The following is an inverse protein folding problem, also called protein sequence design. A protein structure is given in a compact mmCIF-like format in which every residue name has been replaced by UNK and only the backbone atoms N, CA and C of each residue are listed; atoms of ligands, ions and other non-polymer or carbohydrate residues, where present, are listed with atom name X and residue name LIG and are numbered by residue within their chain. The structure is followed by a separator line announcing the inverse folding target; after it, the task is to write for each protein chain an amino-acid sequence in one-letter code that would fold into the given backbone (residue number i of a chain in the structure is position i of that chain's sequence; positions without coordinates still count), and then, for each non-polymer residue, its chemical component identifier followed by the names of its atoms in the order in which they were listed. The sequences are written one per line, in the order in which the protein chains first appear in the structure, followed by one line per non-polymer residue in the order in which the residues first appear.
data_IF_755895595521
#
_entry.id   IF_755895595521
#
_cell.length_a   1.000
_cell.length_b   1.000
_cell.length_c   1.000
_cell.angle_alpha   90.00
_cell.angle_beta   90.00
_cell.angle_gamma   90.00
#
_symmetry.space_group_name_H-M   'P 1'
#
loop_
_entity.id
_entity.type
_entity.pdbx_description
1 polymer ?
#
# COMPACT_ATOMS: atom_id res chain seq x y z
N UNK A 1 -0.43 -13.09 -5.35
CA UNK A 1 -1.49 -12.43 -4.34
C UNK A 1 -2.38 -13.44 -3.92
N UNK A 2 -3.62 -13.56 -4.68
CA UNK A 2 -4.62 -14.23 -4.57
C UNK A 2 -4.26 -15.68 -3.87
N UNK A 3 -3.55 -16.21 -4.75
CA UNK A 3 -2.89 -17.71 -4.31
C UNK A 3 -2.24 -17.78 -3.09
N UNK A 4 -1.43 -16.84 -2.28
CA UNK A 4 -0.99 -16.81 -1.22
C UNK A 4 -1.60 -16.68 0.21
N UNK A 5 -2.87 -15.73 -0.27
CA UNK A 5 -3.73 -15.66 0.38
C UNK A 5 -5.06 -16.96 0.48
N UNK A 6 -4.96 -17.47 -0.53
CA UNK A 6 -5.99 -18.84 -0.12
C UNK A 6 -5.07 -19.78 0.24
N UNK A 7 -3.70 -19.82 0.30
CA UNK A 7 -2.87 -20.32 1.17
C UNK A 7 -3.08 -20.19 3.00
N UNK A 8 -2.97 -19.14 2.71
CA UNK A 8 -3.35 -18.33 4.50
C UNK A 8 -4.52 -18.91 4.51
N UNK A 9 -5.54 -19.55 4.43
CA UNK A 9 -7.14 -19.58 4.33
C UNK A 9 -7.91 -18.51 4.63
N UNK A 10 -7.84 -17.33 3.20
CA UNK A 10 -8.46 -16.41 3.53
C UNK A 10 -9.74 -16.94 2.35
N UNK A 11 -11.02 -16.13 2.17
CA UNK A 11 -11.46 -16.21 1.42
C UNK A 11 -11.18 -15.11 0.64
N UNK A 12 -10.96 -15.35 -0.98
CA UNK A 12 -10.63 -13.78 -2.05
C UNK A 12 -11.46 -13.88 -2.80
N UNK A 13 -11.89 -12.61 -2.78
CA UNK A 13 -12.97 -11.80 -3.35
C UNK A 13 -11.40 -11.09 -4.75
N UNK A 14 -11.68 -11.10 -6.46
CA UNK A 14 -11.41 -10.38 -7.10
C UNK A 14 -12.13 -8.92 -7.26
N UNK A 15 -11.69 -7.58 -6.60
CA UNK A 15 -12.67 -6.52 -6.56
C UNK A 15 -11.95 -5.44 -7.36
N UNK A 16 -12.66 -4.68 -8.70
CA UNK A 16 -11.80 -4.22 -9.75
C UNK A 16 -12.47 -2.94 -9.03
N UNK A 17 -11.19 -1.58 -9.14
CA UNK A 17 -11.96 -0.45 -8.84
C UNK A 17 -13.59 -0.07 -9.73
N UNK A 18 -13.57 -0.92 -11.14
CA UNK A 18 -15.15 -0.58 -11.69
C UNK A 18 -15.88 -0.89 -11.05
N UNK A 19 -16.27 -2.03 -10.06
CA UNK A 19 -16.85 -2.77 -9.22
C UNK A 19 -17.23 -2.04 -7.92
N UNK A 20 -16.46 -1.50 -7.44
CA UNK A 20 -16.50 -0.38 -6.47
C UNK A 20 -17.18 0.84 -6.87
N UNK A 21 -16.83 1.35 -7.89
CA UNK A 21 -17.12 2.28 -8.38
C UNK A 21 -19.17 1.95 -9.00
N UNK A 22 -18.82 0.65 -9.50
CA UNK A 22 -20.34 1.00 -10.24
C UNK A 22 -21.05 0.38 -8.47
N UNK A 23 -21.27 0.39 -7.55
CA UNK A 23 -21.49 -0.49 -6.22
C UNK A 23 -21.79 -1.87 -6.33
N UNK A 24 -21.31 -2.45 -7.33
CA UNK A 24 -21.83 -4.62 -7.37
C UNK A 24 -21.42 -4.88 -5.94
N UNK A 25 -19.94 -4.51 -5.43
CA UNK A 25 -19.79 -4.85 -3.94
C UNK A 25 -19.31 -3.70 -3.44
N UNK A 26 -18.91 -3.23 -2.30
CA UNK A 26 -18.67 -2.36 -1.10
C UNK A 26 -17.51 -2.85 0.00
N UNK A 27 -16.74 -2.04 0.05
CA UNK A 27 -15.52 -2.37 0.93
C UNK A 27 -16.42 -2.58 2.49
N UNK A 28 -17.01 -2.17 2.62
CA UNK A 28 -18.00 -3.14 4.14
C UNK A 28 -18.56 -4.44 4.23
N UNK A 29 -18.33 -5.27 3.03
CA UNK A 29 -18.36 -6.77 2.79
C UNK A 29 -17.16 -6.90 3.28
N UNK A 30 -16.12 -6.90 3.51
CA UNK A 30 -14.69 -7.33 3.76
C UNK A 30 -13.56 -6.41 4.62
N UNK A 31 -13.06 -7.47 5.49
CA UNK A 31 -12.37 -7.59 6.86
C UNK A 31 -10.50 -7.33 6.66
N UNK A 32 -10.42 -7.50 4.87
CA UNK A 32 -9.42 -6.83 4.68
C UNK A 32 -8.73 -6.90 3.30
N UNK A 33 -8.42 -5.55 2.74
CA UNK A 33 -7.79 -5.11 1.28
C UNK A 33 -6.16 -5.37 1.31
N UNK A 34 -5.97 -5.65 0.04
CA UNK A 34 -5.29 -6.10 -0.41
C UNK A 34 -4.26 -5.45 -1.84
N UNK A 35 -3.98 -5.01 -1.90
CA UNK A 35 -3.87 -4.00 -3.18
C UNK A 35 -2.36 -4.40 -3.68
N UNK A 36 -2.48 -5.23 -4.77
CA UNK A 36 -1.93 -5.86 -5.67
C UNK A 36 -0.87 -4.95 -5.83
N UNK A 37 0.67 -5.70 -6.92
CA UNK A 37 1.32 -4.57 -7.21
C UNK A 37 1.10 -4.73 -8.72
N UNK A 38 2.04 -3.72 -9.68
CA UNK A 38 1.50 -3.58 -11.21
C UNK A 38 1.85 -2.54 -11.72
N UNK A 39 1.37 -2.03 -12.18
CA UNK A 39 2.08 -1.03 -12.75
C UNK A 39 -0.09 -0.20 -13.54
N UNK A 40 -0.75 0.05 -12.07
CA UNK A 40 -2.00 0.74 -13.04
C UNK A 40 -1.95 2.38 -13.21
N UNK A 41 -2.87 2.17 -14.49
CA UNK A 41 -2.69 3.62 -15.94
C UNK A 41 -1.06 3.54 -16.62
N UNK A 42 -0.24 2.01 -16.23
CA UNK A 42 0.99 2.20 -16.82
C UNK A 42 2.24 3.31 -15.71
N UNK A 43 1.78 3.49 -15.00
CA UNK A 43 2.25 4.81 -14.11
C UNK A 43 2.25 5.96 -15.14
N UNK A 44 1.78 5.96 -15.72
CA UNK A 44 1.72 7.34 -16.43
C UNK A 44 1.02 8.53 -15.32
N UNK A 45 2.11 9.51 -15.74
CA UNK A 45 1.72 10.88 -14.89
C UNK A 45 2.97 10.31 -12.91
N UNK A 46 2.91 9.16 -13.32
CA UNK A 46 3.87 8.83 -11.60
C UNK A 46 3.44 7.35 -11.33
N UNK A 47 3.83 6.41 -10.53
CA UNK A 47 3.45 5.34 -10.06
C UNK A 47 2.33 5.19 -9.07
N UNK A 48 1.05 4.82 -9.55
CA UNK A 48 -0.05 4.25 -8.67
C UNK A 48 -1.01 6.00 -9.05
N UNK A 49 -0.32 6.74 -9.35
CA UNK A 49 -0.89 8.44 -9.19
C UNK A 49 -2.62 8.38 -10.20
N UNK A 50 -2.76 7.72 -11.05
CA UNK A 50 -3.91 7.62 -11.87
C UNK A 50 -5.18 6.69 -10.73
N UNK A 51 -3.73 5.96 -9.88
CA UNK A 51 -5.20 5.11 -9.02
C UNK A 51 -5.37 5.52 -8.12
N UNK A 52 -4.80 6.54 -6.92
CA UNK A 52 -4.93 7.27 -6.02
C UNK A 52 -5.72 8.21 -6.28
N UNK A 53 -5.17 9.04 -7.63
CA UNK A 53 -6.72 10.33 -8.22
C UNK A 53 -7.78 9.55 -8.29
N UNK A 54 -8.00 8.05 -8.88
CA UNK A 54 -9.39 7.57 -9.16
C UNK A 54 -10.51 7.54 -8.05
N UNK A 55 -9.90 6.87 -6.88
CA UNK A 55 -10.10 6.85 -5.66
C UNK A 55 -10.40 8.26 -5.10
N UNK A 56 -9.51 9.21 -4.54
CA UNK A 56 -9.63 10.97 -3.59
C UNK A 56 -10.39 11.18 -4.29
N UNK A 57 -10.68 11.44 -5.97
CA UNK A 57 -11.59 12.54 -6.56
C UNK A 57 -12.84 12.03 -6.88
N UNK A 58 -13.07 10.35 -6.46
CA UNK A 58 -14.13 10.38 -6.38
C UNK A 58 -15.08 10.07 -5.05
N UNK A 59 -16.38 11.06 -4.88
CA UNK A 59 -16.90 11.03 -3.50
C UNK A 59 -17.54 9.74 -3.38
N UNK A 60 -17.80 8.86 -4.29
CA UNK A 60 -18.32 7.49 -4.17
C UNK A 60 -17.44 6.67 -3.25
N UNK A 61 -16.05 6.62 -4.32
CA UNK A 61 -14.83 5.05 -3.85
C UNK A 61 -14.17 6.24 -2.66
N UNK A 62 -13.70 7.52 -2.49
CA UNK A 62 -13.02 8.15 -0.96
C UNK A 62 -14.04 8.05 0.36
N UNK A 63 -15.60 7.84 0.10
CA UNK A 63 -16.31 7.72 1.46
C UNK A 63 -16.51 6.33 1.36
N UNK A 64 -15.76 5.35 1.07
CA UNK A 64 -15.84 4.07 1.08
C UNK A 64 -14.46 3.11 1.79
N UNK A 65 -13.47 4.23 0.95
CA UNK A 65 -12.15 3.77 1.76
C UNK A 65 -11.95 4.45 2.93
N UNK A 66 -12.51 5.89 2.68
CA UNK A 66 -12.40 6.37 4.36
C UNK A 66 -13.06 5.08 5.43
N UNK A 67 -14.77 5.15 5.07
CA UNK A 67 -14.90 4.37 6.06
C UNK A 67 -14.45 2.81 6.22
N UNK A 68 -13.91 2.49 5.24
CA UNK A 68 -12.78 0.84 6.02
C UNK A 68 -12.29 1.30 6.50
N UNK A 69 -10.68 1.99 6.07
CA UNK A 69 -9.87 2.88 7.24
C UNK A 69 -10.47 2.69 8.91
N UNK A 70 -11.79 3.45 8.84
CA UNK A 70 -12.08 4.25 9.94
C UNK A 70 -12.27 2.60 11.04
N UNK A 71 -12.66 1.49 10.92
CA UNK A 71 -12.72 0.26 11.37
C UNK A 71 -11.43 -0.57 12.10
N UNK A 72 -11.96 -0.57 13.28
CA UNK A 72 -10.80 -1.46 14.34
C UNK A 72 -10.78 -2.98 14.11
N UNK A 73 -11.84 -3.31 13.00
CA UNK A 73 -12.06 -4.70 12.79
C UNK A 73 -11.77 -4.91 11.10
N UNK A 74 -10.42 -4.26 10.94
CA UNK A 74 -9.68 -4.16 9.26
C UNK A 74 -7.96 -4.52 9.40
N UNK A 75 -7.73 -4.63 8.37
CA UNK A 75 -6.37 -5.30 7.84
C UNK A 75 -6.50 -4.49 6.29
N UNK A 76 -5.03 -3.94 6.01
CA UNK A 76 -4.83 -3.58 4.81
C UNK A 76 -3.23 -3.90 4.40
N UNK A 77 -2.66 -4.73 3.50
CA UNK A 77 -1.68 -4.74 2.53
C UNK A 77 -1.36 -4.36 1.32
N UNK A 78 -0.45 -3.58 1.07
CA UNK A 78 0.08 -2.85 -0.36
C UNK A 78 1.27 -3.44 -0.44
N UNK A 79 1.35 -4.03 -1.66
CA UNK A 79 2.90 -3.91 -2.53
C UNK A 79 3.03 -3.98 -3.88
N UNK A 80 4.37 -3.35 -3.60
CA UNK A 80 4.83 -2.49 -5.30
C UNK A 80 4.02 -1.41 -5.00
N UNK A 81 2.89 -1.28 -6.56
CA UNK A 81 2.09 -0.73 -6.56
C UNK A 81 0.87 -0.35 -5.79
N UNK A 82 0.63 -1.20 -4.68
CA UNK A 82 -0.02 -0.91 -4.04
C UNK A 82 0.18 0.08 -2.98
N UNK A 83 1.95 -0.84 -2.57
CA UNK A 83 2.35 0.52 -1.52
C UNK A 83 2.19 1.70 -1.96
N UNK A 84 2.55 2.11 -3.47
CA UNK A 84 2.68 3.36 -3.55
C UNK A 84 1.21 3.86 -3.52
N UNK A 85 0.36 3.06 -3.48
CA UNK A 85 -1.09 3.69 -3.72
C UNK A 85 -1.35 4.51 -1.96
N UNK A 86 -1.41 3.25 -1.45
CA UNK A 86 -1.38 3.36 0.03
C UNK A 86 -0.59 4.56 0.42
N UNK A 87 0.88 4.81 0.33
CA UNK A 87 1.48 6.01 0.58
C UNK A 87 0.60 7.38 -0.12
N UNK A 88 0.15 7.43 -1.45
CA UNK A 88 -0.44 8.25 -1.88
C UNK A 88 -1.63 8.37 -1.67
N UNK A 89 -2.46 7.69 -0.67
CA UNK A 89 -3.82 7.83 0.47
C UNK A 89 -3.27 8.39 1.71
N UNK A 90 -2.23 8.20 2.22
CA UNK A 90 -1.50 8.95 3.26
C UNK A 90 -2.30 7.18 4.23
N UNK A 91 -2.05 6.41 3.78
CA UNK A 91 -2.45 5.27 4.86
C UNK A 91 -1.95 4.74 5.46
N UNK A 92 -0.67 4.96 5.22
CA UNK A 92 1.33 4.53 5.99
C UNK A 92 1.79 6.28 6.66
N UNK A 93 1.21 7.46 6.36
CA UNK A 93 1.82 8.39 7.04
C UNK A 93 1.61 8.04 8.79
N UNK A 94 2.92 8.54 9.45
CA UNK A 94 2.99 8.61 10.43
C UNK A 94 1.80 9.87 11.62
N UNK A 95 1.08 10.60 11.05
CA UNK A 95 0.34 11.61 11.56
C UNK A 95 -0.85 11.70 10.81
N UNK A 96 -2.27 11.63 10.87
CA UNK A 96 -3.64 12.09 10.30
C UNK A 96 -3.09 13.77 9.64
N UNK A 97 -2.72 13.33 8.39
CA UNK A 97 -2.85 14.98 7.94
C UNK A 97 -4.32 14.98 7.16
N UNK A 98 -4.67 15.94 7.66
CA UNK A 98 -6.20 16.58 7.48
C UNK A 98 -6.33 17.43 5.79
N UNK A 99 -5.27 17.25 5.04
CA UNK A 99 -5.14 17.94 4.26
C UNK A 99 -5.24 16.57 3.03
N UNK A 100 -6.18 16.93 2.22
CA UNK A 100 -6.28 16.04 0.87
C UNK A 100 -4.58 16.43 0.16
N UNK A 101 -4.05 15.57 -0.49
CA UNK A 101 -2.71 15.58 -1.17
C UNK A 101 -1.64 16.38 -0.44
N UNK A 102 -1.63 16.24 0.40
CA UNK A 102 -0.51 16.22 1.44
C UNK A 102 0.20 15.13 2.35
N UNK A 103 0.67 14.37 1.47
CA UNK A 103 1.12 12.52 2.07
C UNK A 103 2.70 13.36 2.41
N UNK A 104 3.06 12.66 3.38
CA UNK A 104 4.32 12.74 4.05
C UNK A 104 5.83 11.97 3.59
N UNK A 105 5.26 10.58 3.06
CA UNK A 105 5.52 9.34 2.73
C UNK A 105 4.88 8.90 1.45
N UNK A 106 6.10 8.97 0.33
CA UNK A 106 6.01 8.27 -1.42
C UNK A 106 6.93 7.99 -1.51
N UNK A 107 6.99 6.98 -2.53
CA UNK A 107 7.86 6.06 -3.16
C UNK A 107 8.31 6.93 -4.36
N UNK A 108 9.24 7.26 -4.55
CA UNK A 108 10.31 7.97 -6.23
C UNK A 108 10.98 7.11 -6.61
N UNK A 109 11.35 8.17 -7.99
CA UNK A 109 12.40 6.79 -8.95
C UNK A 109 13.60 6.35 -8.26
N UNK A 110 14.27 5.31 -8.63
CA UNK A 110 15.40 4.76 -8.31
C UNK A 110 16.37 5.68 -8.70
N UNK A 111 17.19 5.92 -7.51
CA UNK A 111 17.92 6.40 -7.74
C UNK A 111 19.54 5.92 -8.86
N UNK A 112 19.15 4.70 -9.52
CA UNK A 112 19.75 4.26 -10.57
C UNK A 112 18.80 4.68 -11.81
N UNK A 113 18.00 5.49 -11.95
CA UNK A 113 16.67 5.65 -13.16
C UNK A 113 16.56 4.91 -13.84
N UNK A 114 16.49 3.50 -13.38
CA UNK A 114 15.83 2.08 -14.11
C UNK A 114 15.35 1.52 -12.77
N UNK A 115 14.49 0.84 -14.31
CA UNK A 115 13.94 -0.57 -13.57
C UNK A 115 14.89 -1.63 -12.64
N UNK A 116 14.80 -2.05 -11.53
CA UNK A 116 15.49 -2.75 -10.95
C UNK A 116 14.47 -4.17 -10.18
N UNK A 117 15.15 -5.11 -11.41
CA UNK A 117 14.70 -6.51 -10.98
C UNK A 117 15.72 -7.49 -10.51
N UNK A 118 15.46 -7.78 -8.94
CA UNK A 118 16.70 -8.04 -8.00
C UNK A 118 16.10 -9.26 -6.97
N UNK A 119 17.20 -10.04 -6.89
CA UNK A 119 16.47 -10.91 -5.59
C UNK A 119 17.62 -10.15 -4.65
N UNK A 120 17.06 -9.67 -3.23
CA UNK A 120 17.12 -9.03 -2.61
C UNK A 120 17.50 -9.40 -1.05
N UNK A 121 18.64 -9.51 -0.23
CA UNK A 121 17.89 -9.68 1.20
C UNK A 121 17.60 -8.43 2.14
N UNK A 122 16.63 -9.07 2.43
CA UNK A 122 15.80 -7.85 3.51
C UNK A 122 16.10 -8.29 5.19
N UNK A 123 15.93 -7.37 6.18
CA UNK A 123 16.33 -7.97 7.52
C UNK A 123 14.49 -7.24 7.90
N UNK A 124 13.82 -7.98 8.44
CA UNK A 124 12.88 -7.71 9.45
C UNK A 124 12.65 -7.20 10.81
N UNK A 125 12.63 -6.09 11.08
CA UNK A 125 13.15 -5.32 12.50
C UNK A 125 12.58 -5.61 13.46
N UNK A 126 13.42 -5.76 14.49
CA UNK A 126 13.08 -6.54 15.76
C UNK A 126 11.89 -6.16 16.54
N UNK A 127 11.45 -4.93 16.19
CA UNK A 127 10.26 -3.93 16.90
C UNK A 127 9.10 -4.42 15.49
N UNK A 128 9.37 -4.40 14.81
CA UNK A 128 7.79 -5.20 13.71
C UNK A 128 7.10 -6.30 14.32
N UNK A 129 7.39 -7.03 15.15
CA UNK A 129 7.08 -8.22 16.35
C UNK A 129 5.35 -7.74 16.88
N UNK A 130 5.75 -6.02 16.87
CA UNK A 130 3.71 -5.77 17.35
C UNK A 130 2.82 -5.59 15.75
N UNK A 131 3.51 -5.57 14.82
CA UNK A 131 2.88 -5.67 13.32
C UNK A 131 2.08 -6.69 12.94
N UNK A 132 0.85 -6.94 12.87
CA UNK A 132 -0.08 -8.45 12.14
C UNK A 132 0.67 -9.03 11.66
N UNK A 133 1.77 -8.03 10.28
CA UNK A 133 2.43 -8.95 9.14
C UNK A 133 3.50 -9.78 9.55
N UNK A 134 4.34 -9.20 10.63
CA UNK A 134 5.49 -10.05 10.92
C UNK A 134 5.77 -10.19 12.30
N UNK A 135 4.65 -10.49 12.92
CA UNK A 135 4.48 -11.33 14.16
C UNK A 135 5.44 -12.75 14.37
N UNK A 136 6.19 -12.37 15.22
CA UNK A 136 7.28 -13.89 15.47
C UNK A 136 8.46 -14.08 13.88
N UNK A 137 8.54 -12.73 13.60
CA UNK A 137 9.28 -12.42 12.40
C UNK A 137 10.55 -11.65 12.46
N UNK A 138 10.74 -11.06 13.82
CA UNK A 138 12.19 -10.06 14.04
C UNK A 138 13.29 -10.19 13.71
N UNK A 139 14.18 -9.72 13.84
CA UNK A 139 15.32 -10.21 13.08
C UNK A 139 15.81 -11.34 12.08
N UNK A 140 14.93 -11.57 11.25
CA UNK A 140 15.25 -12.43 10.23
C UNK A 140 15.63 -11.56 9.15
N UNK A 141 16.58 -12.50 7.97
CA UNK A 141 16.90 -11.80 7.49
C UNK A 141 16.30 -12.91 6.09
N UNK A 142 15.68 -12.49 4.70
CA UNK A 142 14.79 -13.05 4.17
C UNK A 142 15.53 -12.53 2.62
N UNK A 143 15.54 -13.82 1.45
CA UNK A 143 15.67 -13.31 0.24
C UNK A 143 14.04 -12.77 0.06
N UNK A 144 14.15 -11.64 -0.58
CA UNK A 144 12.49 -11.20 -1.23
C UNK A 144 13.21 -10.75 -2.98
N UNK A 145 11.67 -11.40 -3.40
CA UNK A 145 11.90 -10.31 -5.11
C UNK A 145 11.57 -9.14 -5.70
N UNK A 146 12.38 -8.36 -6.00
CA UNK A 146 12.33 -6.76 -5.78
C UNK A 146 11.84 -6.15 -7.30
N UNK A 147 11.23 -5.76 -7.55
CA UNK A 147 10.90 -5.27 -9.10
C UNK A 147 9.93 -3.87 -9.25
N UNK A 148 11.04 -2.96 -8.99
CA UNK A 148 10.33 -1.77 -9.09
C UNK A 148 10.93 -0.69 -10.52
N UNK A 149 10.18 0.52 -10.59
CA UNK A 149 11.13 1.81 -11.40
C UNK A 149 11.01 3.36 -9.83
N UNK A 150 10.07 3.13 -9.52
CA UNK A 150 9.63 4.35 -8.16
C UNK A 150 9.49 3.35 -6.96
N UNK A 151 10.67 2.78 -6.46
CA UNK A 151 10.69 2.15 -5.21
C UNK A 151 11.68 2.86 -3.86
N UNK A 152 12.03 4.00 -4.38
CA UNK A 152 12.92 4.51 -3.05
C UNK A 152 12.02 5.17 -2.62
N UNK A 153 12.13 4.37 -1.11
CA UNK A 153 11.38 5.46 0.25
C UNK A 153 11.92 6.80 0.67
N UNK A 154 10.99 7.73 -0.01
CA UNK A 154 11.02 9.36 0.27
C UNK A 154 10.20 9.74 1.31
N UNK A 155 10.51 10.70 2.41
CA UNK A 155 9.69 12.04 3.03
C UNK A 155 9.50 13.09 2.38
N UNK A 156 8.57 13.99 3.20
CA UNK A 156 8.80 15.45 2.16
C UNK A 156 9.25 16.36 3.45
N UNK A 157 9.93 15.53 4.63
CA UNK A 157 10.41 16.33 5.87
C UNK A 157 11.25 15.13 6.25
N UNK A 158 12.69 15.39 6.59
CA UNK A 158 13.61 14.28 7.38
C UNK A 158 13.04 14.24 8.97
N UNK A 159 12.29 15.16 9.40
CA UNK A 159 12.01 14.93 10.78
C UNK A 159 10.48 13.67 10.74
N UNK A 160 10.18 13.80 9.90
CA UNK A 160 8.84 12.12 10.10
C UNK A 160 9.60 10.96 9.54
N UNK A 161 11.15 10.91 9.78
CA UNK A 161 11.69 9.82 9.66
C UNK A 161 11.89 9.17 11.39
N UNK A 162 11.89 9.96 11.85
CA UNK A 162 11.85 9.93 13.41
C UNK A 162 10.65 9.83 14.08
N UNK A 163 9.71 9.69 13.54
CA UNK A 163 7.81 9.49 13.85
C UNK A 163 7.65 8.22 13.38
N UNK A 164 8.40 7.28 12.07
CA UNK A 164 7.97 6.20 12.25
C UNK A 164 8.75 4.87 13.28
N UNK A 165 7.70 4.24 13.44
CA UNK A 165 8.17 3.23 14.50
C UNK A 165 9.08 1.90 13.55
#
# INVERSE_FOLDING_TARGET
MIASLMMANFEVYDVTMSDLQAKKITLDAFQGLVFPGGFSYADTLGSAKGWAAGILFSESLSTQFANFKSRNDTFSLGVCNGCQLMALLGWIDAEETKQVMKTQIFLDHNLSERFECRWSAVKINERATEDVWFRGMGGSVLGVWVAHGEGRFTVSDQQILSKLR
#
